data_IF_229456470026
#
_entry.id   IF_229456470026
#
_cell.length_a   1.000
_cell.length_b   1.000
_cell.length_c   1.000
_cell.angle_alpha   90.00
_cell.angle_beta   90.00
_cell.angle_gamma   90.00
#
_symmetry.space_group_name_H-M   'P 1'
#
loop_
_entity.id
_entity.type
_entity.pdbx_description
1 polymer ?
#
# COMPACT_ATOMS: atom_id res chain seq x y z
N UNK A 1 19.60 6.48 69.23
CA UNK A 1 19.12 6.99 68.50
C UNK A 1 19.30 6.18 67.09
N UNK A 2 17.95 5.53 66.35
CA UNK A 2 18.67 5.56 64.88
C UNK A 2 17.21 4.90 64.15
N UNK A 3 16.30 4.53 65.01
CA UNK A 3 15.00 4.37 64.81
C UNK A 3 14.35 5.20 63.96
N UNK A 4 14.74 6.58 63.62
CA UNK A 4 13.27 7.70 63.38
C UNK A 4 14.29 7.81 61.97
N UNK A 5 15.38 7.46 61.63
CA UNK A 5 16.28 7.50 60.05
C UNK A 5 16.12 6.72 59.48
N UNK A 6 16.49 5.59 59.98
CA UNK A 6 15.62 4.35 59.38
C UNK A 6 14.53 4.22 59.20
N UNK A 7 12.64 4.85 59.53
CA UNK A 7 11.55 4.91 59.09
C UNK A 7 11.32 6.44 57.79
N UNK A 8 12.33 7.15 58.08
CA UNK A 8 12.71 8.04 57.00
C UNK A 8 13.21 7.54 55.95
N UNK A 9 14.03 6.71 55.54
CA UNK A 9 14.33 6.15 54.33
C UNK A 9 13.67 5.04 53.88
N UNK A 10 12.79 4.56 54.47
CA UNK A 10 11.80 3.26 53.65
C UNK A 10 10.87 4.20 53.36
N UNK A 11 10.27 5.18 54.10
CA UNK A 11 9.38 5.99 53.59
C UNK A 11 9.40 6.56 52.14
N UNK A 12 11.09 7.31 51.92
CA UNK A 12 11.62 7.48 50.37
C UNK A 12 11.30 6.53 49.91
N UNK A 13 12.07 5.62 50.07
CA UNK A 13 12.02 4.52 48.67
C UNK A 13 10.79 3.98 48.57
N UNK A 14 9.49 3.85 49.35
CA UNK A 14 8.57 3.29 49.02
C UNK A 14 7.79 4.38 48.47
N UNK A 15 8.22 5.96 48.66
CA UNK A 15 7.77 7.25 47.54
C UNK A 15 8.57 7.21 46.34
N UNK A 16 9.32 6.40 46.06
CA UNK A 16 10.03 6.27 45.14
C UNK A 16 9.70 5.32 44.28
N UNK A 17 9.40 3.94 45.14
CA UNK A 17 8.86 2.81 44.03
C UNK A 17 7.89 3.24 43.65
N UNK A 18 6.59 3.62 44.74
CA UNK A 18 5.20 4.24 43.94
C UNK A 18 5.15 5.33 42.60
N UNK A 19 6.40 6.35 42.63
CA UNK A 19 6.36 7.09 41.82
C UNK A 19 6.95 6.61 40.15
N UNK A 20 8.08 5.78 40.95
CA UNK A 20 8.28 4.87 39.13
C UNK A 20 7.37 3.50 39.06
N UNK A 21 6.87 3.15 39.44
CA UNK A 21 5.46 2.60 39.05
C UNK A 21 4.30 3.49 38.24
N UNK A 22 4.06 4.87 38.57
CA UNK A 22 3.35 5.73 38.02
C UNK A 22 3.79 5.91 36.76
N UNK A 23 5.21 6.01 36.52
CA UNK A 23 6.02 6.32 35.35
C UNK A 23 6.30 5.47 34.37
N UNK A 24 6.06 4.05 34.97
CA UNK A 24 6.13 2.81 33.94
C UNK A 24 4.40 2.71 33.25
N UNK A 25 3.66 2.91 34.01
CA UNK A 25 2.59 2.81 33.64
C UNK A 25 2.23 3.84 32.97
N UNK A 26 2.22 4.98 32.99
CA UNK A 26 2.55 6.17 31.94
C UNK A 26 3.13 5.84 30.26
N UNK A 27 4.15 5.44 30.56
CA UNK A 27 4.51 5.04 29.38
C UNK A 27 4.38 3.55 28.69
N UNK A 28 4.06 2.92 29.33
CA UNK A 28 3.04 1.60 28.87
C UNK A 28 1.83 1.87 28.06
N UNK A 29 1.00 3.13 29.20
CA UNK A 29 -0.56 3.82 28.36
C UNK A 29 -0.23 4.33 26.96
N UNK A 30 1.04 5.36 27.00
CA UNK A 30 1.24 5.80 25.90
C UNK A 30 1.29 5.43 24.64
N UNK A 31 2.82 4.16 24.88
CA UNK A 31 2.59 3.05 24.07
C UNK A 31 1.80 2.32 23.47
N UNK A 32 0.78 2.29 24.15
CA UNK A 32 -0.46 0.85 23.43
C UNK A 32 -1.44 2.16 23.21
N UNK A 33 -1.31 3.32 23.57
CA UNK A 33 -2.51 4.72 22.35
C UNK A 33 -1.53 4.84 21.44
N UNK A 34 -0.39 4.58 20.92
CA UNK A 34 0.38 5.05 19.95
C UNK A 34 0.20 3.64 18.54
N UNK A 35 0.38 2.57 19.49
CA UNK A 35 -0.53 1.15 19.13
C UNK A 35 -1.68 1.10 18.11
N UNK A 36 -2.25 1.97 19.17
CA UNK A 36 -4.04 1.55 18.44
C UNK A 36 -4.25 2.83 17.52
N UNK A 37 -3.49 4.35 17.72
CA UNK A 37 -3.26 5.16 16.16
C UNK A 37 -3.08 4.16 15.14
N UNK A 38 -1.57 3.82 15.30
CA UNK A 38 -1.56 3.27 14.09
C UNK A 38 -1.76 2.43 12.95
N UNK A 39 -2.80 1.42 14.12
CA UNK A 39 -3.31 0.54 13.90
C UNK A 39 -5.01 1.01 13.23
N UNK A 40 -5.33 2.13 13.77
CA UNK A 40 -6.17 2.98 13.16
C UNK A 40 -5.88 3.44 12.13
N UNK A 41 -4.72 4.21 11.56
CA UNK A 41 -4.55 4.41 10.43
C UNK A 41 -4.26 3.85 9.12
N UNK A 42 -3.36 2.48 10.02
CA UNK A 42 -3.79 1.39 9.06
C UNK A 42 -5.09 1.00 8.35
N UNK A 43 -6.15 0.75 9.34
CA UNK A 43 -7.42 0.40 9.34
C UNK A 43 -8.11 1.28 8.16
N UNK A 44 -7.95 2.90 8.38
CA UNK A 44 -8.50 4.00 7.45
C UNK A 44 -7.97 3.49 5.92
N UNK A 45 -6.57 3.30 5.83
CA UNK A 45 -6.17 2.94 4.19
C UNK A 45 -6.22 1.99 3.66
N UNK A 46 -6.87 0.93 4.53
CA UNK A 46 -7.38 -0.41 4.02
C UNK A 46 -8.70 -0.72 3.93
N UNK A 47 -9.45 0.61 4.18
CA UNK A 47 -10.74 0.64 4.13
C UNK A 47 -11.40 1.44 2.89
N UNK A 48 -10.54 2.26 2.03
CA UNK A 48 -10.44 2.88 0.82
C UNK A 48 -12.03 3.62 0.94
N UNK A 49 -12.68 4.04 2.07
CA UNK A 49 -13.88 4.67 2.46
C UNK A 49 -13.67 6.07 2.43
N UNK A 50 -13.98 6.79 1.03
CA UNK A 50 -14.37 7.85 0.67
C UNK A 50 -15.08 8.77 2.36
N UNK A 51 -15.86 8.02 2.86
CA UNK A 51 -15.96 8.50 4.13
C UNK A 51 -15.35 9.21 5.61
N UNK A 52 -14.14 8.79 5.47
CA UNK A 52 -13.36 9.00 6.36
C UNK A 52 -12.78 10.31 5.90
N UNK A 53 -12.65 10.53 4.98
CA UNK A 53 -12.29 11.45 4.43
C UNK A 53 -13.06 13.09 4.52
N UNK A 54 -13.98 12.48 4.66
CA UNK A 54 -15.18 13.84 5.26
C UNK A 54 -15.28 13.65 6.69
N UNK A 55 -14.79 13.56 7.34
CA UNK A 55 -14.56 13.51 8.84
C UNK A 55 -16.12 13.26 9.55
N UNK A 56 -17.07 12.03 8.82
CA UNK A 56 -17.33 11.64 9.95
C UNK A 56 -17.15 10.40 10.91
N UNK A 57 -17.72 10.48 11.75
CA UNK A 57 -17.22 9.29 13.14
C UNK A 57 -17.56 7.87 12.88
N UNK A 58 -16.74 7.06 12.78
CA UNK A 58 -16.44 5.52 12.46
C UNK A 58 -18.25 5.08 12.91
N UNK A 59 -18.90 4.42 11.88
CA UNK A 59 -20.00 4.39 11.88
C UNK A 59 -20.43 2.74 11.96
N UNK A 60 -21.16 1.87 12.27
CA UNK A 60 -21.69 0.70 12.31
C UNK A 60 -21.39 0.16 10.31
N UNK A 61 -21.70 1.09 9.57
CA UNK A 61 -20.98 0.40 8.39
C UNK A 61 -19.71 0.40 8.17
N UNK A 62 -19.13 1.32 8.62
CA UNK A 62 -17.74 1.31 8.61
C UNK A 62 -16.86 0.06 9.18
N UNK A 63 -17.17 0.11 10.76
CA UNK A 63 -16.81 -1.39 11.31
C UNK A 63 -17.20 -3.05 10.85
N UNK A 64 -18.47 -2.75 9.94
CA UNK A 64 -19.28 -3.59 9.21
C UNK A 64 -18.61 -4.14 7.61
N UNK A 65 -17.86 -3.03 7.21
CA UNK A 65 -16.80 -3.12 6.22
C UNK A 65 -15.21 -3.75 6.34
N UNK A 66 -15.38 -3.22 7.96
CA UNK A 66 -13.65 -3.57 8.44
C UNK A 66 -14.11 -5.03 8.83
N UNK A 67 -15.05 -5.36 9.21
CA UNK A 67 -15.47 -7.24 9.74
C UNK A 67 -15.17 -8.27 8.17
N UNK A 68 -15.85 -7.16 7.62
CA UNK A 68 -16.17 -8.43 6.02
C UNK A 68 -14.63 -8.54 5.50
N UNK A 69 -13.78 -7.17 5.70
CA UNK A 69 -12.63 -6.90 4.54
C UNK A 69 -11.41 -8.11 5.71
N UNK A 70 -11.65 -7.87 6.57
CA UNK A 70 -10.53 -8.88 7.59
C UNK A 70 -10.77 -10.10 7.28
N UNK A 71 -12.15 -10.43 7.23
CA UNK A 71 -12.53 -11.66 6.38
C UNK A 71 -12.10 -12.43 5.44
N UNK A 72 -11.74 -11.19 4.20
CA UNK A 72 -11.45 -11.54 2.89
C UNK A 72 -10.28 -11.77 2.09
N UNK A 73 -9.00 -11.31 2.58
CA UNK A 73 -7.83 -11.91 1.69
C UNK A 73 -7.08 -13.03 2.54
N UNK A 74 -7.55 -14.11 3.02
CA UNK A 74 -7.11 -15.11 3.34
C UNK A 74 -7.22 -16.61 2.77
N UNK A 75 -6.11 -17.30 2.07
CA UNK A 75 -6.17 -18.20 1.49
C UNK A 75 -6.46 -19.18 1.97
N UNK A 76 -8.35 -19.73 1.43
CA UNK A 76 -8.49 -20.92 2.49
C UNK A 76 -7.90 -21.71 2.63
N UNK A 77 -7.76 -22.30 1.73
CA UNK A 77 -6.54 -23.49 1.41
C UNK A 77 -5.98 -23.68 -0.33
N UNK A 78 -4.68 -24.16 -0.40
CA UNK A 78 -4.06 -23.86 -1.57
C UNK A 78 -3.71 -25.78 -1.71
N UNK A 79 -4.50 -25.80 -3.03
CA UNK A 79 -3.47 -26.85 -3.88
C UNK A 79 -2.40 -26.94 -4.21
N UNK A 80 -1.68 -27.66 -3.91
CA UNK A 80 -0.30 -28.14 -3.70
C UNK A 80 0.47 -28.84 -5.14
N UNK A 81 -0.25 -29.87 -5.60
CA UNK A 81 -0.07 -30.27 -7.10
C UNK A 81 -1.15 -31.22 -7.64
N UNK A 82 -0.85 -31.25 -8.96
CA UNK A 82 -1.61 -31.87 -9.76
C UNK A 82 -2.17 -33.65 -9.99
N UNK A 83 -1.67 -33.79 -8.46
CA UNK A 83 -2.27 -35.22 -7.74
C UNK A 83 -3.13 -34.27 -6.81
N UNK A 84 -3.77 -33.54 -6.54
CA UNK A 84 -5.00 -32.60 -5.83
C UNK A 84 -4.63 -32.45 -3.98
N UNK A 85 -3.77 -32.49 -3.82
CA UNK A 85 -3.13 -32.42 -2.16
C UNK A 85 -3.39 -30.51 -1.93
N UNK A 86 -4.09 -30.80 -0.78
CA UNK A 86 -4.85 -29.42 -0.33
C UNK A 86 -4.08 -29.16 0.88
N UNK A 87 -3.58 -27.89 1.31
CA UNK A 87 -3.16 -27.37 2.35
C UNK A 87 -4.14 -26.32 3.12
N UNK A 88 -4.84 -26.47 4.04
CA UNK A 88 -5.46 -25.24 4.57
C UNK A 88 -4.12 -24.61 5.84
N UNK A 89 -3.16 -24.85 5.81
CA UNK A 89 -2.63 -24.43 7.89
C UNK A 89 -1.89 -23.19 6.58
N UNK A 90 -1.92 -22.57 7.72
CA UNK A 90 -1.96 -20.60 7.60
C UNK A 90 -0.39 -20.78 6.74
N UNK A 91 0.65 -21.37 7.77
CA UNK A 91 1.98 -21.57 7.43
C UNK A 91 2.30 -21.96 6.38
N UNK A 92 2.19 -23.07 6.21
CA UNK A 92 2.13 -23.99 5.31
C UNK A 92 1.89 -23.47 3.38
N UNK A 93 0.34 -22.61 3.64
CA UNK A 93 0.16 -21.83 2.65
C UNK A 93 1.25 -20.98 2.43
N UNK A 94 1.28 -19.82 3.25
CA UNK A 94 2.81 -18.53 3.46
C UNK A 94 4.03 -19.09 2.97
N UNK A 95 4.44 -20.55 3.07
CA UNK A 95 5.74 -20.99 2.55
C UNK A 95 5.75 -21.45 1.28
N UNK A 96 4.59 -22.07 0.83
CA UNK A 96 4.30 -22.09 -0.76
C UNK A 96 4.35 -21.65 -1.24
N UNK A 97 3.09 -20.05 -1.56
CA UNK A 97 3.40 -18.85 -1.95
C UNK A 97 4.75 -18.19 -2.14
N UNK A 98 5.45 -17.93 -0.55
CA UNK A 98 7.06 -17.31 -0.60
C UNK A 98 8.22 -18.64 -1.84
N UNK A 99 8.05 -19.60 -1.56
CA UNK A 99 8.32 -20.40 -2.37
C UNK A 99 8.74 -20.28 -3.92
N UNK A 100 7.23 -20.25 -4.41
CA UNK A 100 6.59 -20.54 -5.64
C UNK A 100 7.22 -19.52 -6.32
N UNK A 101 6.95 -17.98 -5.66
CA UNK A 101 6.87 -17.03 -6.07
C UNK A 101 8.62 -15.81 -6.07
N UNK A 102 9.10 -16.53 -4.99
CA UNK A 102 10.61 -16.67 -4.86
C UNK A 102 11.54 -17.37 -6.33
N UNK A 103 10.89 -18.61 -6.77
CA UNK A 103 11.58 -19.50 -7.45
C UNK A 103 10.90 -18.72 -8.67
N UNK A 104 9.68 -17.83 -9.31
CA UNK A 104 9.31 -17.61 -10.70
C UNK A 104 9.89 -16.43 -10.76
N UNK A 105 10.48 -15.49 -9.85
CA UNK A 105 11.10 -14.03 -9.64
C UNK A 105 12.62 -14.58 -9.57
N UNK A 106 12.91 -15.81 -9.31
CA UNK A 106 14.68 -15.81 -9.29
C UNK A 106 15.33 -15.43 -10.66
N UNK A 107 16.21 -14.80 -10.55
CA UNK A 107 16.79 -14.23 -11.37
C UNK A 107 17.87 -15.86 -11.82
N UNK A 108 17.89 -16.61 -12.22
CA UNK A 108 18.66 -17.51 -12.18
C UNK A 108 19.74 -17.56 -13.39
N UNK A 109 20.77 -18.68 -13.65
CA UNK A 109 21.15 -17.83 -14.81
C UNK A 109 20.49 -18.60 -16.15
N UNK A 110 21.14 -17.13 -16.98
CA UNK A 110 20.08 -17.15 -18.11
C UNK A 110 21.48 -17.01 -19.04
N UNK A 111 20.96 -18.13 -20.25
CA UNK A 111 22.44 -17.97 -21.39
C UNK A 111 22.16 -16.65 -22.07
N UNK A 112 23.35 -16.23 -22.99
CA UNK A 112 23.97 -14.83 -23.01
C UNK A 112 23.67 -15.01 -24.11
N UNK A 113 23.88 -16.18 -25.07
CA UNK A 113 23.62 -15.93 -26.53
C UNK A 113 22.46 -15.93 -26.97
N UNK A 114 21.21 -16.16 -25.92
CA UNK A 114 19.96 -16.36 -26.06
C UNK A 114 19.41 -14.74 -25.53
N UNK A 115 19.87 -14.17 -24.38
CA UNK A 115 19.83 -12.94 -24.29
C UNK A 115 19.92 -11.90 -25.76
N UNK A 116 21.18 -11.77 -26.30
CA UNK A 116 22.02 -11.12 -27.09
C UNK A 116 20.77 -11.08 -28.57
N UNK A 117 20.44 -12.76 -28.83
CA UNK A 117 19.65 -13.01 -30.03
C UNK A 117 18.03 -12.38 -29.70
N UNK A 118 17.52 -12.59 -28.59
CA UNK A 118 16.30 -12.03 -28.14
C UNK A 118 16.31 -10.19 -28.28
N UNK A 119 17.30 -9.92 -27.43
CA UNK A 119 17.72 -8.24 -27.52
C UNK A 119 18.31 -7.91 -29.33
N UNK A 120 18.70 -8.67 -30.25
CA UNK A 120 19.28 -8.41 -31.66
C UNK A 120 18.54 -6.96 -31.86
N UNK A 121 17.36 -7.01 -32.47
CA UNK A 121 16.64 -5.89 -32.56
C UNK A 121 16.31 -4.86 -31.82
N UNK A 122 16.79 -4.95 -30.59
CA UNK A 122 16.20 -3.83 -29.45
C UNK A 122 17.84 -3.10 -29.78
N UNK A 123 17.51 -1.91 -29.98
CA UNK A 123 18.59 -0.79 -30.01
C UNK A 123 18.36 -0.28 -28.66
N UNK A 124 19.47 -0.22 -27.75
CA UNK A 124 19.52 0.44 -26.56
C UNK A 124 19.93 2.21 -26.73
N UNK A 125 19.26 2.51 -27.99
CA UNK A 125 19.34 4.11 -27.91
C UNK A 125 18.70 4.22 -29.08
N UNK A 126 17.70 5.46 -28.62
CA UNK A 126 16.77 5.97 -29.79
C UNK A 126 18.12 7.15 -30.81
N UNK A 127 17.54 6.85 -32.11
CA UNK A 127 17.78 7.67 -33.20
C UNK A 127 17.83 9.02 -33.03
N UNK A 128 18.99 9.66 -33.79
CA UNK A 128 18.59 11.00 -33.29
C UNK A 128 17.32 11.65 -34.13
N UNK A 129 17.15 11.34 -35.19
CA UNK A 129 15.26 11.64 -35.69
C UNK A 129 14.25 11.46 -34.56
N UNK A 130 14.27 10.43 -33.87
CA UNK A 130 13.56 9.84 -32.95
C UNK A 130 13.48 10.64 -31.43
N UNK A 131 14.69 10.90 -30.92
CA UNK A 131 15.20 11.96 -30.11
C UNK A 131 14.74 13.29 -30.23
N UNK A 132 15.00 13.87 -31.12
CA UNK A 132 14.58 15.15 -31.93
C UNK A 132 12.91 15.27 -31.85
N UNK A 133 12.02 14.58 -32.36
CA UNK A 133 10.82 14.43 -32.35
C UNK A 133 10.02 14.52 -31.10
N UNK A 134 10.66 13.64 -29.97
CA UNK A 134 10.38 13.38 -28.45
C UNK A 134 10.57 15.02 -28.10
N UNK A 135 11.22 15.25 -28.24
CA UNK A 135 11.95 16.56 -27.26
C UNK A 135 11.12 17.41 -27.83
N UNK A 136 10.34 17.87 -28.73
CA UNK A 136 9.27 18.71 -29.36
C UNK A 136 7.88 19.25 -28.57
N UNK A 137 7.97 20.19 -28.32
CA UNK A 137 6.64 20.89 -27.29
C UNK A 137 5.33 19.78 -27.99
N UNK A 138 4.66 19.75 -26.79
CA UNK A 138 3.28 18.30 -27.42
C UNK A 138 2.09 19.62 -28.04
N UNK A 139 1.87 18.85 -29.30
CA UNK A 139 1.63 19.84 -30.52
C UNK A 139 -0.37 19.60 -29.63
N UNK A 140 -0.99 20.40 -30.35
CA UNK A 140 -2.63 20.11 -29.78
C UNK A 140 -3.44 19.08 -30.76
N UNK A 141 -2.96 19.30 -32.01
CA UNK A 141 -3.25 18.00 -32.47
C UNK A 141 -2.64 16.08 -31.90
N UNK A 142 -1.98 16.27 -31.55
CA UNK A 142 -1.36 15.07 -30.71
C UNK A 142 -2.66 14.98 -29.03
N UNK A 143 -2.88 16.25 -28.73
CA UNK A 143 -3.62 16.40 -27.60
C UNK A 143 -5.46 15.54 -28.48
N UNK A 144 -5.67 15.87 -29.70
CA UNK A 144 -7.00 16.45 -29.94
C UNK A 144 -7.27 14.70 -30.20
N UNK A 145 -6.19 14.23 -31.04
CA UNK A 145 -5.57 12.70 -31.38
C UNK A 145 -6.01 11.83 -29.93
N UNK A 146 -5.30 12.06 -29.34
CA UNK A 146 -5.21 11.26 -28.06
C UNK A 146 -6.78 11.34 -27.50
N UNK A 147 -7.49 12.65 -27.10
CA UNK A 147 -9.09 12.73 -26.50
C UNK A 147 -10.04 12.07 -27.30
N UNK A 148 -9.09 12.20 -28.87
CA UNK A 148 -10.50 11.67 -29.51
C UNK A 148 -10.32 9.80 -30.10
N UNK A 149 -9.06 9.33 -30.09
CA UNK A 149 -9.14 7.80 -29.70
C UNK A 149 -9.25 7.11 -28.57
N UNK A 150 -9.22 7.56 -27.32
CA UNK A 150 -9.57 7.65 -25.91
C UNK A 150 -11.14 7.06 -25.95
N UNK A 151 -10.80 5.58 -25.16
CA UNK A 151 -12.46 4.67 -25.12
C UNK A 151 -13.57 5.86 -23.93
N UNK A 152 -14.62 5.70 -24.86
CA UNK A 152 -15.43 6.22 -24.23
C UNK A 152 -16.14 5.16 -22.75
N UNK A 153 -16.48 5.35 -21.77
CA UNK A 153 -17.01 5.37 -20.82
C UNK A 153 -16.08 4.44 -19.60
N UNK A 154 -14.98 5.10 -19.52
CA UNK A 154 -13.26 4.87 -18.89
C UNK A 154 -13.88 5.68 -17.55
N UNK A 155 -13.43 4.35 -16.59
CA UNK A 155 -13.63 4.98 -15.03
C UNK A 155 -12.77 5.93 -14.76
N UNK A 156 -13.66 7.42 -14.38
CA UNK A 156 -12.72 8.42 -13.81
C UNK A 156 -11.45 8.36 -13.27
N UNK A 157 -10.06 9.56 -13.38
CA UNK A 157 -9.25 9.65 -12.67
C UNK A 157 -9.20 10.25 -11.28
N UNK A 158 -8.17 10.23 -10.56
CA UNK A 158 -8.08 11.05 -9.82
C UNK A 158 -8.79 12.63 -9.41
N UNK A 159 -8.89 12.94 -10.61
CA UNK A 159 -9.55 14.11 -10.95
C UNK A 159 -10.81 14.30 -10.78
N UNK A 160 -11.20 13.25 -11.13
CA UNK A 160 -13.02 12.67 -11.28
C UNK A 160 -13.24 13.08 -12.63
N UNK A 161 -12.74 13.29 -13.91
CA UNK A 161 -13.20 13.29 -15.49
C UNK A 161 -12.76 12.22 -15.57
N UNK A 162 -13.95 11.73 -16.79
CA UNK A 162 -14.09 10.83 -17.59
C UNK A 162 -13.46 11.57 -19.65
N UNK A 163 -12.77 10.97 -19.99
CA UNK A 163 -12.79 10.76 -21.54
C UNK A 163 -13.72 11.74 -22.05
N UNK A 164 -14.97 11.64 -22.17
CA UNK A 164 -15.93 12.33 -22.37
C UNK A 164 -16.62 13.79 -22.33
N UNK A 165 -15.80 13.91 -20.56
CA UNK A 165 -16.02 15.51 -20.99
C UNK A 165 -14.85 15.92 -21.47
N UNK A 166 -13.80 15.60 -21.62
CA UNK A 166 -12.10 16.23 -22.67
C UNK A 166 -13.18 16.06 -24.16
N UNK A 167 -13.51 15.10 -24.53
CA UNK A 167 -14.28 15.10 -26.09
C UNK A 167 -15.16 16.20 -26.34
N UNK A 168 -16.74 16.22 -25.07
CA UNK A 168 -17.08 17.36 -25.14
C UNK A 168 -16.44 19.22 -25.61
N UNK A 169 -15.34 18.97 -24.66
CA UNK A 169 -14.73 20.45 -24.09
C UNK A 169 -13.44 20.64 -24.56
N UNK A 170 -12.74 19.76 -25.62
CA UNK A 170 -11.14 19.63 -26.03
C UNK A 170 -11.40 21.31 -26.73
N UNK A 171 -12.42 21.47 -27.41
CA UNK A 171 -11.97 22.32 -28.57
C UNK A 171 -12.26 23.79 -28.07
N UNK A 172 -12.43 23.85 -26.94
CA UNK A 172 -12.90 24.88 -25.58
C UNK A 172 -11.61 25.45 -25.01
N UNK A 173 -10.91 24.16 -24.16
CA UNK A 173 -10.30 24.13 -22.86
C UNK A 173 -8.66 24.12 -24.30
N UNK A 174 -8.75 24.17 -25.54
CA UNK A 174 -7.14 23.96 -26.14
C UNK A 174 -6.41 25.70 -26.93
N UNK A 175 -8.06 26.70 -26.47
CA UNK A 175 -7.67 27.83 -27.19
C UNK A 175 -6.97 28.59 -26.27
N UNK A 176 -6.35 27.94 -25.13
CA UNK A 176 -5.55 29.02 -24.26
C UNK A 176 -4.23 27.84 -24.25
#
# INVERSE_FOLDING_TARGET
MNMDSTLTNNLLEQSELTMNQYLLTYEISKKIKDIKSKQAESRIVLSREKWFEKGEKSNSCFYRTLKIKENIPHIKGLNIDVKGYTTTDKVEILNIIAKFYSKLFYSGETDKLSQENILSNVKNSLELADTLELSKPISYTEIEGVVSNSKSKSSPGIDGFTFEFYKKLIRKISKY
#
